data_IF_722717182756
#
_entry.id   IF_722717182756
#
_cell.length_a   1.000
_cell.length_b   1.000
_cell.length_c   1.000
_cell.angle_alpha   90.00
_cell.angle_beta   90.00
_cell.angle_gamma   90.00
#
_symmetry.space_group_name_H-M   'P 1'
#
loop_
_entity.id
_entity.type
_entity.pdbx_description
1 polymer ?
#
# COMPACT_ATOMS: atom_id res chain seq x y z
N UNK A 1 3.81 8.18 -2.81
CA UNK A 1 4.29 6.23 -1.96
C UNK A 1 4.03 5.92 -3.66
N UNK A 2 3.31 6.38 -4.77
CA UNK A 2 2.71 6.16 -6.14
C UNK A 2 4.25 5.36 -6.93
N UNK A 3 5.16 6.07 -6.96
CA UNK A 3 6.24 5.75 -7.43
C UNK A 3 6.97 5.12 -7.30
N UNK A 4 6.77 3.93 -6.31
CA UNK A 4 7.28 2.91 -6.08
C UNK A 4 6.94 1.32 -6.71
N UNK A 5 5.86 1.38 -6.47
CA UNK A 5 4.55 0.81 -7.49
C UNK A 5 4.57 0.61 -8.66
N UNK A 6 4.62 1.73 -9.24
CA UNK A 6 4.95 2.04 -10.50
C UNK A 6 5.86 1.19 -11.35
N UNK A 7 6.69 1.94 -10.63
CA UNK A 7 8.26 1.67 -10.71
C UNK A 7 8.87 0.27 -10.77
N UNK A 8 7.91 -0.60 -9.78
CA UNK A 8 8.28 -2.10 -9.33
C UNK A 8 7.17 -2.80 -10.46
N UNK A 9 6.46 -1.81 -11.07
CA UNK A 9 5.43 -3.13 -12.25
C UNK A 9 6.04 -2.43 -13.82
N UNK A 10 7.54 -2.07 -13.55
CA UNK A 10 8.43 -1.78 -14.88
C UNK A 10 7.83 -0.62 -15.58
N UNK A 11 7.22 0.73 -14.82
CA UNK A 11 6.78 1.27 -15.32
C UNK A 11 5.82 1.37 -16.43
N UNK A 12 5.08 0.99 -16.77
CA UNK A 12 3.74 0.74 -17.56
C UNK A 12 3.54 2.09 -18.23
N UNK A 13 3.14 1.44 -19.81
CA UNK A 13 2.08 3.04 -19.91
C UNK A 13 0.90 3.05 -19.53
N UNK A 14 0.65 4.72 -19.34
CA UNK A 14 -0.53 4.72 -18.74
C UNK A 14 -1.31 5.80 -19.61
N UNK A 15 -2.62 5.64 -19.59
CA UNK A 15 -3.68 6.57 -20.53
C UNK A 15 -4.25 7.12 -19.65
N UNK A 16 -3.68 8.48 -19.67
CA UNK A 16 -3.97 9.72 -18.37
C UNK A 16 -5.60 10.34 -18.91
N UNK A 17 -6.24 10.16 -17.93
CA UNK A 17 -7.89 10.36 -18.01
C UNK A 17 -7.56 12.05 -18.21
N UNK A 18 -9.04 12.72 -19.18
CA UNK A 18 -9.30 13.87 -19.07
C UNK A 18 -9.45 15.03 -17.71
N UNK A 19 -10.39 14.22 -16.73
CA UNK A 19 -10.36 14.43 -15.46
C UNK A 19 -10.04 13.91 -14.76
N UNK A 20 -8.85 14.38 -13.60
CA UNK A 20 -8.15 13.57 -12.67
C UNK A 20 -9.35 12.54 -11.93
N UNK A 21 -8.86 11.39 -11.56
CA UNK A 21 -9.36 10.41 -10.92
C UNK A 21 -9.53 11.28 -8.99
N UNK A 22 -8.50 12.07 -8.53
CA UNK A 22 -8.64 12.41 -7.02
C UNK A 22 -8.80 14.35 -7.69
N UNK A 23 -9.52 14.79 -6.62
CA UNK A 23 -9.79 16.28 -6.58
C UNK A 23 -8.59 16.96 -6.37
N UNK A 24 -7.59 16.80 -5.50
CA UNK A 24 -6.77 17.30 -5.09
C UNK A 24 -5.48 17.22 -5.72
N UNK A 25 -5.46 16.63 -7.24
CA UNK A 25 -4.54 15.74 -8.14
C UNK A 25 -4.89 16.53 -9.01
N UNK A 26 -3.88 17.92 -9.09
CA UNK A 26 -3.83 18.54 -10.87
C UNK A 26 -3.29 17.22 -11.82
N UNK A 27 -3.39 17.26 -12.96
CA UNK A 27 -2.72 17.10 -14.05
C UNK A 27 -0.79 17.22 -14.18
N UNK A 28 -1.00 18.64 -13.68
CA UNK A 28 0.32 19.03 -13.60
C UNK A 28 1.03 18.70 -12.33
N UNK A 29 0.69 17.71 -11.62
CA UNK A 29 1.77 17.31 -10.43
C UNK A 29 2.37 15.98 -10.77
N UNK A 30 3.59 16.63 -9.93
CA UNK A 30 5.01 15.69 -10.62
C UNK A 30 4.55 14.16 -10.34
N UNK A 31 3.79 13.89 -9.84
CA UNK A 31 3.44 12.17 -9.69
C UNK A 31 1.90 11.68 -9.89
N UNK A 32 1.23 12.94 -10.85
CA UNK A 32 -0.22 12.53 -11.49
C UNK A 32 0.26 11.13 -12.12
N UNK A 33 0.85 10.55 -13.17
CA UNK A 33 0.82 9.84 -13.92
C UNK A 33 0.83 8.50 -13.12
N UNK A 34 1.51 8.65 -11.57
CA UNK A 34 1.93 7.04 -10.78
C UNK A 34 0.46 7.21 -10.53
N UNK A 35 -0.15 7.92 -9.68
CA UNK A 35 -1.34 8.10 -9.21
C UNK A 35 -2.27 7.59 -9.65
N UNK A 36 -2.78 8.04 -10.80
CA UNK A 36 -3.76 7.88 -12.13
C UNK A 36 -3.14 6.33 -12.56
N UNK A 37 -2.25 5.91 -12.27
CA UNK A 37 -2.24 4.03 -12.71
C UNK A 37 -2.29 3.61 -11.26
N UNK A 38 -2.22 3.76 -10.07
CA UNK A 38 -2.44 3.15 -8.98
C UNK A 38 -3.82 2.91 -8.78
N UNK A 39 -4.62 4.13 -9.18
CA UNK A 39 -6.15 4.09 -9.59
C UNK A 39 -6.34 3.41 -10.15
N UNK A 40 -6.52 3.42 -11.41
CA UNK A 40 -6.79 2.58 -12.47
C UNK A 40 -6.66 0.95 -12.35
N UNK A 41 -5.58 0.64 -11.51
CA UNK A 41 -4.57 -1.05 -11.27
C UNK A 41 -5.89 -1.11 -9.59
N UNK A 42 -6.53 -0.16 -9.14
CA UNK A 42 -7.20 -0.45 -8.16
C UNK A 42 -6.29 -0.82 -6.96
N UNK A 43 -4.63 -0.59 -6.53
CA UNK A 43 -3.99 -0.08 -5.65
C UNK A 43 -4.21 0.53 -4.78
N UNK A 44 -4.37 1.79 -5.29
CA UNK A 44 -5.09 2.88 -4.23
C UNK A 44 -6.83 3.37 -4.89
N UNK A 45 -7.28 3.48 -3.43
CA UNK A 45 -8.76 3.80 -3.64
C UNK A 45 -8.89 5.33 -3.54
N UNK A 46 -7.89 6.15 -2.24
CA UNK A 46 -8.12 7.24 -1.83
C UNK A 46 -8.64 7.32 -0.88
N UNK A 47 -9.24 8.73 -0.58
CA UNK A 47 -10.06 8.76 0.49
C UNK A 47 -11.76 8.77 0.10
N UNK A 48 -12.78 9.19 1.10
CA UNK A 48 -14.04 8.93 0.81
C UNK A 48 -14.87 10.46 0.44
N UNK A 49 -13.79 11.34 0.77
CA UNK A 49 -13.73 12.65 -0.08
C UNK A 49 -13.80 12.98 -1.55
N UNK A 50 -13.17 11.84 -2.26
CA UNK A 50 -12.43 11.95 -3.28
C UNK A 50 -10.84 12.59 -3.53
N UNK A 51 -10.33 12.92 -2.49
CA UNK A 51 -9.11 13.16 -2.53
C UNK A 51 -8.13 11.96 -2.21
N UNK A 52 -6.79 12.26 -2.94
CA UNK A 52 -5.95 11.33 -2.73
C UNK A 52 -4.60 11.32 -1.46
N UNK A 53 -4.68 12.89 -1.39
CA UNK A 53 -3.74 13.65 -0.36
C UNK A 53 -2.31 13.05 -0.44
N UNK A 54 -1.69 13.86 -1.47
CA UNK A 54 -0.03 13.46 -2.13
C UNK A 54 0.97 13.89 -0.84
N UNK A 55 0.85 14.80 -0.25
CA UNK A 55 1.98 15.24 0.37
C UNK A 55 1.62 14.59 1.72
N UNK A 56 0.38 13.37 1.99
CA UNK A 56 0.39 12.94 3.53
C UNK A 56 1.19 11.82 3.53
N UNK A 57 1.41 11.51 4.79
CA UNK A 57 2.25 10.36 4.87
C UNK A 57 1.26 9.33 5.05
N UNK A 58 2.19 7.99 4.72
CA UNK A 58 1.01 6.32 4.73
C UNK A 58 1.47 5.83 5.36
N UNK A 59 0.14 5.11 5.95
CA UNK A 59 0.76 4.41 7.73
C UNK A 59 0.98 3.17 6.77
N UNK A 60 1.83 2.40 8.07
CA UNK A 60 2.55 1.54 7.27
C UNK A 60 1.21 -0.03 7.53
N UNK A 61 0.17 0.10 7.64
CA UNK A 61 -1.70 -0.37 7.65
C UNK A 61 -2.16 -0.37 6.04
N UNK A 62 -2.09 0.74 5.89
CA UNK A 62 -2.37 0.90 4.56
C UNK A 62 -1.32 0.82 3.15
N UNK A 63 0.04 0.79 3.94
CA UNK A 63 0.72 0.28 2.93
C UNK A 63 1.18 -1.20 2.99
N UNK A 64 0.70 -2.05 3.66
CA UNK A 64 0.10 -3.49 3.54
C UNK A 64 -1.16 -3.32 2.78
N UNK A 65 -1.47 -2.68 2.56
CA UNK A 65 -3.00 -2.59 1.50
C UNK A 65 -2.81 -2.67 -0.06
N UNK A 66 -1.77 -1.60 -0.01
CA UNK A 66 -1.06 -1.10 -1.16
C UNK A 66 -0.76 -2.71 -1.91
N UNK A 67 0.17 -2.91 -1.05
CA UNK A 67 0.97 -4.46 -1.53
C UNK A 67 0.23 -5.96 -1.69
N UNK A 68 -1.10 -5.71 -0.79
CA UNK A 68 -1.99 -6.99 -1.33
C UNK A 68 -3.11 -6.85 -1.85
N UNK A 69 -3.05 -5.14 -2.38
CA UNK A 69 -4.06 -4.69 -4.05
C UNK A 69 -3.38 -5.43 -5.19
N UNK A 70 -1.74 -5.16 -4.79
CA UNK A 70 -1.13 -5.19 -6.27
C UNK A 70 -0.74 -6.21 -6.50
N UNK A 71 -0.51 -7.21 -5.67
CA UNK A 71 -0.63 -8.62 -5.44
C UNK A 71 -1.88 -9.18 -6.14
N UNK A 72 -2.84 -8.49 -6.27
CA UNK A 72 -4.06 -9.09 -6.47
C UNK A 72 -4.72 -10.22 -5.74
N UNK A 73 -4.41 -10.31 -4.37
CA UNK A 73 -4.67 -11.24 -3.60
C UNK A 73 -6.30 -11.18 -3.70
N UNK A 74 -6.91 -12.40 -3.68
CA UNK A 74 -8.47 -12.37 -3.56
C UNK A 74 -8.56 -13.23 -2.52
N UNK A 75 -8.12 -14.62 -2.50
CA UNK A 75 -8.72 -15.97 -1.81
C UNK A 75 -7.48 -15.80 -0.89
N UNK A 76 -7.36 -14.96 0.06
CA UNK A 76 -6.48 -14.92 1.27
C UNK A 76 -7.46 -15.02 2.50
N UNK A 77 -7.46 -15.79 3.51
CA UNK A 77 -8.24 -16.15 4.40
C UNK A 77 -6.95 -15.86 6.24
N UNK A 78 -7.56 -14.67 6.59
CA UNK A 78 -6.38 -13.97 7.82
C UNK A 78 -6.52 -15.30 8.89
N UNK A 79 -5.41 -15.31 9.63
CA UNK A 79 -5.68 -16.33 10.51
C UNK A 79 -6.50 -15.93 12.00
N UNK A 80 -6.99 -16.60 12.33
CA UNK A 80 -7.82 -16.29 13.85
C UNK A 80 -7.26 -15.41 14.59
N UNK A 81 -5.97 -16.52 15.00
CA UNK A 81 -5.47 -15.86 16.11
C UNK A 81 -4.32 -14.93 15.67
N UNK A 82 -4.19 -13.46 16.07
CA UNK A 82 -3.28 -12.37 15.70
C UNK A 82 -2.14 -12.75 16.22
N UNK A 83 -1.09 -12.29 14.36
CA UNK A 83 0.09 -12.76 14.22
C UNK A 83 0.68 -11.73 15.05
N UNK A 84 0.42 -10.09 15.19
CA UNK A 84 1.00 -9.15 15.94
C UNK A 84 0.52 -8.36 17.20
N UNK A 85 1.47 -8.00 18.05
CA UNK A 85 0.57 -8.01 19.39
C UNK A 85 -0.20 -6.59 19.51
N UNK A 86 0.00 -5.87 18.32
CA UNK A 86 -0.95 -4.75 17.99
C UNK A 86 -1.66 -4.20 17.02
N UNK A 87 -2.32 -5.73 16.66
CA UNK A 87 -3.21 -5.50 15.47
C UNK A 87 -3.55 -6.70 15.57
N UNK A 88 -5.08 -6.24 15.91
CA UNK A 88 -6.28 -7.21 16.33
C UNK A 88 -6.96 -7.28 15.64
N UNK A 89 -8.38 -7.97 15.20
CA UNK A 89 -9.14 -8.29 14.64
C UNK A 89 -9.55 -7.46 13.83
N UNK A 90 -10.00 -6.13 14.57
CA UNK A 90 -11.21 -5.38 14.26
C UNK A 90 -10.27 -4.44 13.56
N UNK A 91 -8.68 -4.33 13.83
CA UNK A 91 -7.87 -3.35 13.16
C UNK A 91 -8.44 -3.58 11.21
N UNK A 92 -8.62 -2.16 10.56
CA UNK A 92 -8.93 -1.84 9.15
C UNK A 92 -8.22 -2.61 8.39
N UNK A 93 -7.41 -2.91 8.39
CA UNK A 93 -6.16 -3.49 7.60
C UNK A 93 -5.87 -5.15 8.51
N UNK A 94 -6.14 -6.03 9.23
CA UNK A 94 -6.05 -6.97 10.10
C UNK A 94 -5.66 -7.86 8.86
N UNK A 95 -6.62 -8.51 7.82
CA UNK A 95 -6.55 -9.25 6.62
C UNK A 95 -4.70 -8.96 5.76
N UNK A 96 -4.30 -7.95 5.62
CA UNK A 96 -3.72 -7.20 4.42
C UNK A 96 -2.49 -7.45 5.09
N UNK A 97 -2.41 -7.30 6.26
CA UNK A 97 -1.09 -7.32 7.42
C UNK A 97 -1.24 -8.32 7.57
N UNK A 98 -1.80 -9.67 7.88
CA UNK A 98 -1.64 -11.27 8.00
C UNK A 98 -1.06 -11.60 6.55
N UNK A 99 -1.36 -11.23 5.75
CA UNK A 99 -1.13 -11.68 4.06
C UNK A 99 0.99 -11.19 4.00
N UNK A 100 0.87 -9.96 4.84
CA UNK A 100 1.79 -9.08 4.64
C UNK A 100 2.88 -9.92 5.51
N UNK A 101 2.43 -10.53 6.88
CA UNK A 101 3.23 -11.75 7.58
C UNK A 101 3.72 -12.74 6.44
N UNK A 102 2.51 -13.48 6.13
CA UNK A 102 2.55 -14.79 5.89
C UNK A 102 3.13 -15.19 4.76
N UNK A 103 3.46 -13.69 3.65
CA UNK A 103 4.13 -13.73 2.93
C UNK A 103 6.07 -12.94 2.94
N UNK A 104 5.76 -13.04 4.21
CA UNK A 104 7.41 -12.63 4.69
C UNK A 104 7.74 -11.11 4.46
N UNK A 105 7.26 -10.59 3.99
CA UNK A 105 7.40 -9.51 2.97
C UNK A 105 7.69 -8.17 4.62
N UNK A 106 6.99 -8.40 5.35
CA UNK A 106 7.21 -7.25 6.76
C UNK A 106 7.85 -8.80 8.00
N UNK A 107 8.92 -8.45 8.74
CA UNK A 107 8.99 -9.39 10.31
C UNK A 107 8.26 -8.67 11.27
N UNK A 108 7.76 -7.27 10.94
CA UNK A 108 7.72 -6.55 11.97
C UNK A 108 9.05 -5.91 13.46
N UNK A 109 8.81 -5.88 14.13
CA UNK A 109 9.56 -5.35 15.36
C UNK A 109 10.09 -6.36 16.18
N UNK A 110 11.24 -6.77 16.92
CA UNK A 110 11.38 -7.33 17.71
C UNK A 110 10.46 -7.31 19.11
N UNK A 111 9.80 -6.97 19.28
CA UNK A 111 8.72 -6.52 20.54
C UNK A 111 7.77 -7.40 19.99
N UNK A 112 7.25 -8.10 18.71
CA UNK A 112 5.82 -8.31 18.37
C UNK A 112 4.95 -8.01 17.97
N UNK A 113 5.27 -6.52 16.87
CA UNK A 113 4.69 -5.59 16.80
C UNK A 113 4.50 -5.11 15.55
N UNK A 114 3.65 -4.46 14.89
CA UNK A 114 3.56 -4.29 13.53
C UNK A 114 3.52 -2.75 13.30
N UNK A 115 3.13 -2.10 13.90
CA UNK A 115 2.76 -0.81 13.88
C UNK A 115 2.29 0.12 12.93
N UNK A 116 1.10 -0.19 12.95
CA UNK A 116 -0.27 0.05 11.63
C UNK A 116 -0.55 1.45 11.44
N UNK A 117 -0.54 2.49 12.47
CA UNK A 117 -0.56 3.24 12.39
C UNK A 117 0.32 4.48 12.26
N UNK A 118 1.76 3.97 12.61
CA UNK A 118 3.08 4.95 12.27
C UNK A 118 3.19 5.18 10.85
N UNK A 119 3.63 5.99 10.15
CA UNK A 119 4.17 6.45 9.16
C UNK A 119 5.24 5.30 8.56
N UNK A 120 5.11 4.73 7.67
CA UNK A 120 6.11 4.30 6.86
C UNK A 120 7.68 5.10 6.61
N UNK A 121 8.54 4.47 7.05
CA UNK A 121 10.17 4.96 6.76
C UNK A 121 10.68 4.34 5.33
N UNK A 122 11.53 5.37 5.05
CA UNK A 122 11.41 5.28 3.25
C UNK A 122 12.34 3.67 2.91
N UNK A 123 13.31 3.71 4.42
CA UNK A 123 13.94 2.05 4.81
C UNK A 123 13.39 0.92 4.53
N UNK A 124 12.26 1.00 5.58
CA UNK A 124 10.80 0.23 5.43
C UNK A 124 10.34 -0.63 3.97
N UNK A 125 9.87 0.67 3.66
CA UNK A 125 9.35 0.68 2.10
C UNK A 125 10.53 -0.17 1.39
N UNK A 126 12.07 0.19 1.30
CA UNK A 126 13.22 -0.60 0.64
C UNK A 126 12.78 -1.84 1.00
N UNK A 127 13.04 -2.07 2.32
CA UNK A 127 12.95 -3.58 2.77
C UNK A 127 11.54 -4.61 2.03
N UNK A 128 10.34 -4.02 1.87
CA UNK A 128 9.72 -4.63 1.57
C UNK A 128 9.69 -4.62 0.25
N UNK A 129 9.73 -3.81 -0.61
CA UNK A 129 10.15 -4.03 -1.80
C UNK A 129 10.87 -4.99 -2.02
N UNK A 130 11.97 -5.21 -1.28
CA UNK A 130 12.68 -6.02 -1.92
C UNK A 130 12.36 -7.21 -1.73
N UNK A 131 11.80 -7.55 -0.26
CA UNK A 131 11.12 -9.37 0.18
C UNK A 131 10.09 -9.28 -0.84
N UNK A 132 9.18 -8.34 -1.08
CA UNK A 132 8.74 -8.96 -2.54
C UNK A 132 8.78 -9.46 -3.98
N UNK A 133 10.12 -8.32 -4.35
CA UNK A 133 10.36 -8.75 -5.73
C UNK A 133 11.39 -10.08 -6.29
N UNK A 134 11.94 -10.22 -4.86
CA UNK A 134 12.69 -11.79 -4.84
C UNK A 134 12.12 -13.14 -4.22
N UNK A 135 10.79 -12.95 -4.39
CA UNK A 135 9.90 -14.38 -4.30
C UNK A 135 9.93 -14.95 -5.14
#
# INVERSE_FOLDING_TARGET
MAAYFYRLAGSPEVALPETSPFKDVDSSHLFYKEIVWMSQQGITTGYEDGTYRPNASVNRGAMAAFFFRYAKVTNYEAPQTPQFKDVDRNNPFYREISWFKDQHITTGWGDGTFRPNEPIQRAAMAAFIHRFAVK
#
